data_IF_587935352324
#
_entry.id   IF_587935352324
#
_cell.length_a   1.000
_cell.length_b   1.000
_cell.length_c   1.000
_cell.angle_alpha   90.00
_cell.angle_beta   90.00
_cell.angle_gamma   90.00
#
_symmetry.space_group_name_H-M   'P 1'
#
loop_
_entity.id
_entity.type
_entity.pdbx_description
1 polymer ?
#
# COMPACT_ATOMS: atom_id res chain seq x y z
N UNK A 1 -3.11 -3.75 0.66
CA UNK A 1 -3.37 -2.55 0.53
C UNK A 1 -5.00 -3.00 0.89
N UNK A 2 -6.34 -1.81 1.08
CA UNK A 2 -7.52 -2.03 1.50
C UNK A 2 -7.84 -1.66 -0.05
N UNK A 3 -9.14 -2.26 -0.51
CA UNK A 3 -9.82 -1.99 -1.62
C UNK A 3 -10.02 -0.24 -1.78
N UNK A 4 -11.00 0.15 -0.58
CA UNK A 4 -11.47 1.32 -0.86
C UNK A 4 -10.12 2.64 -0.71
N UNK A 5 -9.02 2.23 -0.50
CA UNK A 5 -7.31 3.05 0.11
C UNK A 5 -7.13 2.68 -1.26
N UNK A 6 -7.11 1.33 -2.51
CA UNK A 6 -6.46 1.61 -3.69
C UNK A 6 -7.83 2.20 -4.79
N UNK A 7 -9.12 1.78 -4.80
CA UNK A 7 -9.59 2.90 -5.59
C UNK A 7 -9.50 4.49 -5.23
N UNK A 8 -9.34 5.14 -3.99
CA UNK A 8 -9.03 6.21 -3.86
C UNK A 8 -7.74 6.38 -4.22
N UNK A 9 -6.75 6.02 -4.39
CA UNK A 9 -5.31 6.42 -4.82
C UNK A 9 -5.53 6.39 -6.42
N UNK A 10 -6.25 5.53 -6.84
CA UNK A 10 -6.59 5.28 -8.13
C UNK A 10 -7.30 6.71 -8.91
N UNK A 11 -7.90 7.16 -7.99
CA UNK A 11 -9.29 7.94 -8.55
C UNK A 11 -8.46 9.28 -8.67
N UNK A 12 -7.07 9.60 -8.24
CA UNK A 12 -5.87 10.50 -8.44
C UNK A 12 -5.83 10.77 -9.84
N UNK A 13 -5.76 9.56 -10.45
CA UNK A 13 -5.15 9.69 -11.82
C UNK A 13 -6.29 8.97 -12.95
N UNK A 14 -7.59 8.42 -12.35
CA UNK A 14 -8.35 8.14 -13.43
C UNK A 14 -10.03 8.04 -12.79
N UNK A 15 -10.96 8.59 -13.80
CA UNK A 15 -11.87 8.50 -13.41
C UNK A 15 -12.69 7.04 -12.63
N UNK A 16 -13.01 6.96 -11.33
CA UNK A 16 -13.56 5.69 -11.22
C UNK A 16 -14.74 6.16 -10.00
N UNK A 17 -15.76 5.24 -10.58
CA UNK A 17 -17.05 5.14 -9.93
C UNK A 17 -17.03 3.71 -8.97
N UNK A 18 -16.71 3.93 -7.92
CA UNK A 18 -16.81 2.59 -6.90
C UNK A 18 -18.58 2.84 -6.58
N UNK A 19 -18.80 1.63 -6.73
CA UNK A 19 -20.46 0.92 -6.42
C UNK A 19 -20.80 0.07 -5.55
N UNK A 20 -19.45 -0.55 -5.65
CA UNK A 20 -19.55 -1.61 -4.26
C UNK A 20 -18.33 -1.27 -3.69
N UNK A 21 -18.04 -0.81 -1.99
CA UNK A 21 -16.79 -0.80 -1.51
C UNK A 21 -16.83 -1.62 0.06
N UNK A 22 -15.51 -1.46 0.21
CA UNK A 22 -14.87 -1.92 1.85
C UNK A 22 -13.57 -1.52 2.22
N UNK A 23 -13.72 -1.07 3.31
CA UNK A 23 -12.90 -0.62 3.89
C UNK A 23 -11.87 -1.87 4.88
N UNK A 24 -12.16 -3.10 4.48
CA UNK A 24 -11.70 -4.38 4.81
C UNK A 24 -11.45 -5.55 4.18
N UNK A 25 -11.90 -5.22 2.67
CA UNK A 25 -11.36 -6.18 1.58
C UNK A 25 -9.63 -5.80 1.17
N UNK A 26 -8.64 -6.84 1.30
CA UNK A 26 -7.80 -7.24 1.23
C UNK A 26 -7.30 -7.19 -0.20
N UNK A 27 -6.80 -6.22 -1.03
CA UNK A 27 -5.95 -6.44 -2.09
C UNK A 27 -4.20 -6.73 -2.34
N UNK A 28 -4.19 -8.05 -2.98
CA UNK A 28 -2.59 -8.16 -2.87
C UNK A 28 -2.11 -8.72 -4.38
N UNK A 29 -2.99 -8.90 -5.30
CA UNK A 29 -2.45 -9.16 -6.11
C UNK A 29 -3.32 -8.57 -7.41
N UNK A 30 -3.65 -8.46 -8.49
CA UNK A 30 -3.90 -8.11 -9.64
C UNK A 30 -3.81 -8.74 -11.07
N UNK A 31 -5.12 -8.98 -11.47
CA UNK A 31 -5.27 -9.89 -12.67
C UNK A 31 -6.13 -9.18 -13.74
N UNK A 32 -5.70 -9.13 -15.12
CA UNK A 32 -6.40 -8.99 -16.12
C UNK A 32 -7.13 -10.45 -16.46
N UNK A 33 -8.12 -10.02 -16.34
CA UNK A 33 -9.57 -11.09 -16.80
C UNK A 33 -9.58 -11.31 -18.63
N UNK A 34 -9.52 -12.63 -18.54
CA UNK A 34 -9.75 -13.14 -19.91
C UNK A 34 -11.27 -14.01 -19.94
N UNK A 35 -11.44 -14.21 -21.01
CA UNK A 35 -12.58 -15.13 -21.30
C UNK A 35 -12.20 -16.50 -21.05
N UNK A 36 -11.27 -17.08 -20.80
CA UNK A 36 -10.64 -18.34 -20.48
C UNK A 36 -10.62 -18.37 -18.84
N UNK A 37 -10.75 -17.37 -18.40
CA UNK A 37 -10.14 -17.25 -16.67
C UNK A 37 -11.12 -18.27 -15.88
N UNK A 38 -10.58 -19.12 -14.99
CA UNK A 38 -11.29 -20.15 -14.22
C UNK A 38 -10.90 -20.70 -12.98
N UNK A 39 -9.91 -19.24 -12.24
CA UNK A 39 -9.00 -19.86 -11.23
C UNK A 39 -9.15 -18.05 -10.32
N UNK A 40 -9.85 -18.17 -9.52
CA UNK A 40 -10.22 -17.41 -8.20
C UNK A 40 -9.39 -17.19 -7.22
N UNK A 41 -9.17 -16.08 -6.85
CA UNK A 41 -8.53 -15.73 -5.48
C UNK A 41 -9.19 -14.68 -5.06
N UNK A 42 -9.57 -14.84 -3.63
CA UNK A 42 -10.40 -13.70 -2.77
C UNK A 42 -9.86 -12.20 -2.62
N UNK A 43 -8.31 -12.46 -2.64
CA UNK A 43 -7.34 -10.88 -2.78
C UNK A 43 -7.03 -10.17 -4.02
N UNK A 44 -7.22 -11.16 -5.20
CA UNK A 44 -6.95 -10.92 -6.50
C UNK A 44 -7.50 -9.68 -6.78
N UNK A 45 -7.15 -8.74 -7.18
CA UNK A 45 -8.14 -6.99 -8.08
C UNK A 45 -8.49 -8.13 -9.45
N UNK A 46 -9.64 -8.17 -9.96
CA UNK A 46 -9.84 -8.81 -11.06
C UNK A 46 -9.77 -7.05 -12.31
N UNK A 47 -9.32 -7.10 -13.09
CA UNK A 47 -9.26 -6.13 -14.31
C UNK A 47 -10.03 -6.67 -15.65
N UNK A 48 -10.97 -5.40 -16.14
CA UNK A 48 -11.48 -6.01 -17.71
C UNK A 48 -12.48 -5.12 -17.91
N UNK A 49 -11.85 -4.81 -19.41
CA UNK A 49 -12.66 -4.23 -20.61
C UNK A 49 -13.77 -4.89 -21.46
N UNK A 50 -13.61 -6.16 -21.32
CA UNK A 50 -14.14 -6.89 -21.79
C UNK A 50 -15.91 -7.18 -21.42
N UNK A 51 -16.93 -6.69 -21.98
CA UNK A 51 -18.06 -7.07 -21.91
C UNK A 51 -18.31 -8.66 -21.79
N UNK A 52 -17.81 -9.86 -22.40
CA UNK A 52 -17.75 -11.28 -22.32
C UNK A 52 -16.80 -11.24 -21.08
N UNK A 53 -17.58 -11.36 -19.73
CA UNK A 53 -16.73 -11.86 -18.96
C UNK A 53 -16.93 -13.37 -18.73
N UNK A 54 -15.69 -13.93 -18.17
CA UNK A 54 -15.85 -15.42 -17.40
C UNK A 54 -16.85 -15.99 -16.41
N UNK A 55 -17.20 -16.91 -16.50
CA UNK A 55 -18.49 -17.44 -15.42
C UNK A 55 -17.54 -17.10 -14.24
N UNK A 56 -18.64 -16.36 -12.98
CA UNK A 56 -17.88 -16.30 -11.93
C UNK A 56 -17.81 -17.50 -10.80
N UNK A 57 -16.86 -17.26 -9.62
CA UNK A 57 -17.23 -18.08 -8.41
C UNK A 57 -18.46 -18.04 -7.84
N UNK A 58 -18.68 -18.59 -7.09
CA UNK A 58 -19.71 -18.22 -6.15
C UNK A 58 -19.44 -17.82 -5.00
N UNK A 59 -18.09 -17.27 -5.04
CA UNK A 59 -17.64 -16.02 -3.67
C UNK A 59 -17.20 -15.23 -4.18
N UNK A 60 -17.30 -14.08 -3.17
CA UNK A 60 -17.18 -12.49 -3.50
C UNK A 60 -15.80 -12.50 -4.52
N UNK A 61 -15.91 -11.20 -5.00
CA UNK A 61 -15.06 -10.98 -5.80
C UNK A 61 -14.17 -9.23 -5.43
N UNK A 62 -13.38 -8.89 -6.27
CA UNK A 62 -12.91 -7.73 -5.96
C UNK A 62 -12.70 -7.35 -7.72
N UNK A 63 -13.35 -6.23 -8.00
CA UNK A 63 -13.23 -6.41 -9.59
C UNK A 63 -13.23 -5.04 -9.90
N UNK A 64 -13.04 -4.68 -10.96
CA UNK A 64 -12.73 -3.31 -11.41
C UNK A 64 -12.77 -3.38 -13.39
N UNK A 65 -13.90 -2.72 -13.49
CA UNK A 65 -14.68 -3.07 -15.24
C UNK A 65 -14.82 -1.59 -15.82
N UNK A 66 -14.99 -1.52 -16.97
CA UNK A 66 -15.09 -0.78 -17.90
C UNK A 66 -16.99 -0.62 -18.21
N UNK A 67 -17.74 -1.07 -17.41
CA UNK A 67 -18.98 -1.49 -17.92
C UNK A 67 -19.38 -1.99 -16.90
N UNK A 68 -21.36 -1.96 -16.39
CA UNK A 68 -21.91 -2.68 -15.52
C UNK A 68 -21.80 -3.52 -15.50
N UNK A 69 -21.68 -4.50 -14.12
CA UNK A 69 -22.03 -5.97 -14.20
C UNK A 69 -23.11 -6.18 -13.60
N UNK A 70 -24.35 -7.02 -13.97
CA UNK A 70 -25.63 -7.03 -13.21
C UNK A 70 -25.37 -8.34 -12.39
N UNK A 71 -24.75 -9.64 -12.53
CA UNK A 71 -24.79 -10.43 -11.30
C UNK A 71 -23.32 -10.95 -11.39
N UNK A 72 -22.76 -10.61 -9.83
CA UNK A 72 -21.83 -10.51 -8.78
C UNK A 72 -22.04 -11.10 -7.64
N UNK A 73 -21.04 -12.55 -7.51
CA UNK A 73 -21.53 -12.63 -5.65
C UNK A 73 -22.15 -12.06 -4.78
N UNK A 74 -22.46 -12.53 -3.95
CA UNK A 74 -22.99 -11.35 -2.92
C UNK A 74 -21.60 -11.32 -1.91
N UNK A 75 -21.29 -9.87 -1.85
CA UNK A 75 -20.45 -9.10 -1.11
C UNK A 75 -19.38 -9.10 -1.49
N UNK A 76 -19.57 -8.94 -3.11
CA UNK A 76 -18.54 -8.58 -4.18
C UNK A 76 -18.24 -6.99 -4.37
N UNK A 77 -16.84 -6.72 -4.14
CA UNK A 77 -16.59 -5.17 -4.06
C UNK A 77 -16.26 -4.93 -5.40
N UNK A 78 -17.28 -3.99 -6.50
CA UNK A 78 -16.73 -3.58 -7.50
C UNK A 78 -16.87 -1.96 -7.66
N UNK A 79 -15.79 -1.70 -8.84
CA UNK A 79 -15.85 -0.14 -9.10
C UNK A 79 -15.75 -0.20 -10.92
N UNK A 80 -16.07 1.26 -11.23
CA UNK A 80 -15.86 1.10 -12.63
C UNK A 80 -15.03 2.40 -12.96
N UNK A 81 -14.51 2.22 -14.44
CA UNK A 81 -13.40 2.83 -15.24
C UNK A 81 -13.85 3.31 -16.80
N UNK A 82 -12.74 4.06 -17.16
CA UNK A 82 -12.92 4.53 -18.43
C UNK A 82 -12.45 3.50 -19.35
N UNK A 83 -12.56 2.78 -20.19
CA UNK A 83 -12.24 1.28 -21.20
C UNK A 83 -10.55 1.65 -21.63
N UNK A 84 -10.27 3.20 -22.25
CA UNK A 84 -9.10 4.01 -22.90
C UNK A 84 -7.88 4.00 -21.33
N UNK A 85 -8.35 3.51 -20.38
CA UNK A 85 -7.40 3.58 -19.70
C UNK A 85 -6.69 2.48 -19.06
N UNK A 86 -7.53 1.54 -19.63
CA UNK A 86 -6.96 -0.06 -18.99
C UNK A 86 -5.41 -0.44 -18.50
N UNK A 87 -4.62 -0.13 -19.75
CA UNK A 87 -3.40 -0.23 -19.87
C UNK A 87 -2.92 0.89 -18.54
N UNK A 88 -2.72 1.94 -18.07
CA UNK A 88 -2.38 2.76 -17.80
C UNK A 88 -2.72 2.57 -15.84
N UNK A 89 -4.25 2.44 -15.75
CA UNK A 89 -5.09 2.01 -14.69
C UNK A 89 -4.64 0.02 -14.04
N UNK A 90 -4.30 -0.45 -14.88
CA UNK A 90 -3.54 -1.94 -14.54
C UNK A 90 -2.23 -1.53 -13.89
N UNK A 91 -1.41 -0.90 -14.81
CA UNK A 91 0.27 -0.98 -14.35
C UNK A 91 0.24 0.48 -12.94
N UNK A 92 -0.59 1.11 -12.95
CA UNK A 92 -0.71 1.76 -11.75
C UNK A 92 -1.21 1.34 -10.73
N UNK A 93 -2.47 0.35 -10.58
CA UNK A 93 -2.64 -0.50 -9.46
C UNK A 93 -1.36 -1.24 -9.70
N UNK A 94 -1.22 -1.78 -9.92
CA UNK A 94 0.42 -3.30 -9.87
C UNK A 94 1.60 -1.98 -9.19
N UNK A 95 1.81 -1.14 -9.30
CA UNK A 95 2.81 -0.32 -8.94
C UNK A 95 2.52 0.25 -7.44
N UNK A 96 0.93 -0.04 -7.24
CA UNK A 96 0.52 0.49 -5.80
C UNK A 96 0.44 -0.56 -4.43
N UNK A 97 -0.19 -1.29 -5.58
CA UNK A 97 0.06 -3.02 -4.59
C UNK A 97 1.24 -3.46 -4.03
N UNK A 98 2.19 -3.30 -5.42
CA UNK A 98 3.71 -4.14 -5.35
C UNK A 98 4.65 -2.79 -4.16
N UNK A 99 4.27 -1.84 -3.91
CA UNK A 99 4.90 -0.65 -3.24
C UNK A 99 4.28 -1.35 -1.72
N UNK A 100 3.29 -1.36 -1.25
CA UNK A 100 2.18 -1.81 -0.44
C UNK A 100 3.21 -3.46 0.24
N UNK A 101 2.88 -3.94 -0.82
CA UNK A 101 3.51 -5.30 -0.32
C UNK A 101 5.64 -5.08 0.32
N UNK A 102 5.73 -4.12 -0.48
CA UNK A 102 7.49 -4.07 -0.02
C UNK A 102 7.62 -3.48 1.18
N UNK A 103 6.49 -2.28 1.37
CA UNK A 103 6.40 -1.63 2.71
C UNK A 103 6.49 -2.69 3.76
N UNK A 104 5.32 -3.30 3.84
CA UNK A 104 4.74 -4.59 4.43
C UNK A 104 6.18 -5.46 4.89
N UNK A 105 6.95 -5.67 4.12
CA UNK A 105 8.34 -6.74 4.02
C UNK A 105 9.30 -5.65 5.06
N UNK A 106 9.56 -4.80 4.40
CA UNK A 106 10.27 -3.73 5.22
C UNK A 106 10.29 -3.31 7.04
N UNK A 107 8.92 -3.44 7.19
CA UNK A 107 8.57 -3.45 8.35
C UNK A 107 8.80 -4.57 9.44
N UNK A 108 8.68 -5.69 8.58
CA UNK A 108 8.37 -7.17 8.96
C UNK A 108 10.03 -7.25 9.56
N UNK A 109 11.11 -6.77 8.08
CA UNK A 109 12.34 -7.17 8.58
C UNK A 109 12.90 -5.69 9.82
N UNK A 110 12.42 -4.93 9.97
CA UNK A 110 12.59 -4.14 10.82
C UNK A 110 12.28 -4.85 12.39
N UNK A 111 10.99 -4.93 12.43
CA UNK A 111 10.30 -5.84 13.57
C UNK A 111 11.64 -7.17 14.26
N UNK A 112 11.80 -7.91 12.99
CA UNK A 112 12.57 -8.99 13.43
C UNK A 112 14.28 -8.66 13.45
N UNK A 113 14.81 -7.77 13.26
CA UNK A 113 15.90 -7.43 13.73
C UNK A 113 15.90 -6.29 14.73
N UNK A 114 14.51 -6.36 15.44
CA UNK A 114 14.24 -5.42 16.92
C UNK A 114 14.67 -6.55 17.88
N UNK A 115 13.38 -7.60 17.11
CA UNK A 115 13.55 -9.47 18.48
C UNK A 115 14.90 -9.98 18.33
N UNK A 116 15.41 -10.12 17.50
CA UNK A 116 17.38 -10.66 17.24
C UNK A 116 18.03 -9.64 18.55
N UNK A 117 17.55 -9.21 18.96
CA UNK A 117 18.66 -8.16 19.82
C UNK A 117 19.37 -7.42 19.38
N UNK A 118 18.77 -6.54 18.17
CA UNK A 118 19.92 -5.59 17.61
C UNK A 118 19.69 -4.04 18.64
N UNK A 119 21.15 -3.52 18.76
CA UNK A 119 20.97 -1.82 19.34
C UNK A 119 19.94 -1.29 18.39
N UNK A 120 19.71 -0.47 19.39
CA UNK A 120 18.82 0.63 19.01
C UNK A 120 19.54 1.83 17.58
N UNK A 121 20.47 2.11 17.75
CA UNK A 121 21.36 2.86 16.19
C UNK A 121 21.46 1.89 15.46
N UNK A 122 21.53 0.61 15.10
CA UNK A 122 20.94 -0.37 13.65
C UNK A 122 19.07 -0.01 13.23
N UNK A 123 18.68 0.09 14.69
CA UNK A 123 16.94 -0.24 14.35
C UNK A 123 17.02 1.21 13.81
N UNK A 124 16.96 2.15 13.95
CA UNK A 124 16.90 3.76 13.65
C UNK A 124 17.74 4.14 12.50
N UNK A 125 18.71 3.62 11.93
CA UNK A 125 19.17 3.30 10.73
C UNK A 125 18.21 2.46 9.64
N UNK A 126 17.74 1.73 10.05
CA UNK A 126 16.75 0.85 9.38
C UNK A 126 15.72 1.03 9.29
N UNK A 127 14.92 2.09 10.18
CA UNK A 127 14.05 3.02 9.99
C UNK A 127 13.83 4.07 9.21
N UNK A 128 15.31 4.95 9.51
CA UNK A 128 15.43 5.84 8.34
C UNK A 128 15.61 5.66 7.01
N UNK A 129 15.86 4.22 6.72
CA UNK A 129 16.01 3.62 5.05
C UNK A 129 14.78 3.60 5.09
N UNK A 130 13.62 2.96 5.46
CA UNK A 130 12.42 2.82 5.21
C UNK A 130 11.50 4.34 5.12
N UNK A 131 11.62 5.09 6.24
CA UNK A 131 10.98 6.41 6.11
C UNK A 131 11.41 7.07 4.61
N UNK A 132 12.92 7.29 4.22
CA UNK A 132 13.66 7.48 2.95
C UNK A 132 14.33 9.35 3.90
N UNK A 133 14.26 9.09 5.32
CA UNK A 133 14.80 10.35 6.10
C UNK A 133 15.36 10.50 6.86
N UNK A 134 16.55 11.31 7.39
CA UNK A 134 16.73 11.13 9.11
C UNK A 134 15.74 10.66 9.85
N UNK A 135 16.03 9.92 11.12
CA UNK A 135 14.91 9.76 12.05
C UNK A 135 15.77 9.75 13.31
N UNK A 136 15.31 10.80 14.94
CA UNK A 136 15.28 10.95 15.92
C UNK A 136 14.32 10.60 16.69
N UNK A 137 14.92 9.76 17.71
CA UNK A 137 14.42 9.02 19.05
C UNK A 137 14.51 10.14 19.89
N UNK A 138 13.59 10.32 20.33
CA UNK A 138 13.13 11.19 21.49
C UNK A 138 12.03 10.61 22.41
N UNK A 139 12.20 10.30 23.63
CA UNK A 139 11.16 10.39 25.05
C UNK A 139 10.10 11.41 25.16
N UNK A 140 9.30 11.03 25.85
CA UNK A 140 8.50 11.75 26.37
C UNK A 140 8.91 12.91 26.98
N UNK A 141 9.81 12.82 27.98
CA UNK A 141 10.82 13.90 28.65
C UNK A 141 11.85 14.88 27.90
N UNK A 142 11.75 14.93 26.33
CA UNK A 142 12.61 15.69 25.55
C UNK A 142 13.66 14.73 25.48
N UNK A 143 14.15 14.27 26.08
CA UNK A 143 15.50 13.33 25.50
C UNK A 143 15.30 13.00 24.55
N UNK A 144 17.08 13.47 23.75
CA UNK A 144 17.04 12.27 22.55
C UNK A 144 17.99 11.33 22.74
N UNK A 145 17.43 9.96 22.53
CA UNK A 145 17.79 8.58 22.80
C UNK A 145 18.70 7.81 21.75
N UNK A 146 18.17 8.41 20.73
CA UNK A 146 18.88 7.97 19.54
C UNK A 146 18.95 8.97 18.09
N UNK A 147 20.13 8.96 16.82
CA UNK A 147 19.32 9.85 15.64
C UNK A 147 20.13 8.43 14.74
N UNK A 148 19.61 8.58 13.47
CA UNK A 148 20.15 7.29 12.31
C UNK A 148 21.07 8.34 12.05
N UNK A 149 22.03 7.63 11.17
CA UNK A 149 23.71 8.17 10.95
C UNK A 149 23.70 7.99 9.16
N UNK A 150 22.71 7.38 8.50
CA UNK A 150 23.10 7.17 7.53
C UNK A 150 22.18 8.49 6.32
N UNK A 151 21.31 9.52 6.81
CA UNK A 151 21.20 10.32 5.97
C UNK A 151 21.43 11.67 6.96
N UNK A 152 21.64 12.78 6.35
CA UNK A 152 21.87 13.89 6.98
C UNK A 152 20.63 14.33 7.33
N UNK A 153 21.16 15.18 8.55
CA UNK A 153 19.98 16.28 9.22
C UNK A 153 20.02 17.37 8.63
N UNK A 154 19.44 18.08 8.34
CA UNK A 154 19.62 19.50 7.37
C UNK A 154 18.93 20.79 8.14
N UNK A 155 18.47 20.66 9.05
CA UNK A 155 18.02 21.54 10.21
C UNK A 155 18.95 21.94 11.05
N UNK A 156 19.54 22.85 10.85
CA UNK A 156 20.44 23.07 12.33
C UNK A 156 20.29 22.97 13.79
N UNK A 157 19.06 23.28 14.08
CA UNK A 157 17.87 22.93 15.05
C UNK A 157 18.46 21.73 15.59
N UNK A 158 17.94 20.56 14.60
CA UNK A 158 18.00 19.46 15.01
C UNK A 158 19.27 18.59 15.23
N UNK A 159 20.33 18.95 14.49
CA UNK A 159 21.70 19.01 14.84
C UNK A 159 22.19 19.40 16.16
N UNK A 160 21.85 20.50 16.51
CA UNK A 160 22.08 20.66 18.09
C UNK A 160 21.61 20.30 19.04
N UNK A 161 20.09 19.89 19.01
CA UNK A 161 18.83 19.19 19.75
C UNK A 161 19.88 17.66 20.02
N UNK A 162 20.44 16.90 18.68
CA UNK A 162 21.15 15.67 18.71
C UNK A 162 22.35 15.89 19.55
N UNK A 163 23.13 16.61 19.35
CA UNK A 163 24.62 16.64 19.59
C UNK A 163 24.35 17.09 21.25
N UNK A 164 23.28 17.68 21.84
CA UNK A 164 23.06 18.21 23.00
C UNK A 164 21.99 16.92 23.38
N UNK A 165 21.93 15.86 23.14
CA UNK A 165 21.05 14.92 23.98
C UNK A 165 19.47 15.39 24.49
N UNK A 166 19.11 16.57 23.70
CA UNK A 166 17.86 16.85 24.64
C UNK A 166 17.33 18.19 23.24
N UNK A 167 15.76 18.28 23.71
CA UNK A 167 14.94 19.06 22.90
C UNK A 167 15.17 20.40 23.27
N UNK A 168 15.40 21.71 22.66
CA UNK A 168 15.54 23.05 23.16
C UNK A 168 14.49 23.81 23.38
N UNK A 169 13.06 23.28 22.63
CA UNK A 169 11.82 23.70 22.53
C UNK A 169 11.24 24.45 24.07
#
# INVERSE_FOLDING_TARGET
MRFNELMRLLSQDFAIEIKAGSDYAKVNDICLLGPSHSHWDKNTLYVSCSHSLPKFSDEPLLLLTSHEVSALPAGSMHALFHSDDLCNLFNRAKELILQDLRLSDKYFELARTSLAGANVSALINEAASIVGNALILVDSADRVLASSTNYEIFDPLWVQNVERGYCSY
#
